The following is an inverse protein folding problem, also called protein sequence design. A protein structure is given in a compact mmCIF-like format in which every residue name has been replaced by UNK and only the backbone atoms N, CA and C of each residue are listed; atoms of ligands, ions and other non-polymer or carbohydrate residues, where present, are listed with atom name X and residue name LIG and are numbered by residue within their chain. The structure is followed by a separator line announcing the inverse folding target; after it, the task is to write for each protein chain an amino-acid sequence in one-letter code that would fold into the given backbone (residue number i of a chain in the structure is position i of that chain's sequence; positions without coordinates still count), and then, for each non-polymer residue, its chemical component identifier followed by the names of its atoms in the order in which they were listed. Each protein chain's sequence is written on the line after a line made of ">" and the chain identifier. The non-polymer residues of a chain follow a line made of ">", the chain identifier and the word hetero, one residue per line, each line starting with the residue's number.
data_IF_571737498085
#
_entry.id   IF_571737498085
#
_cell.length_a   1.000
_cell.length_b   1.000
_cell.length_c   1.000
_cell.angle_alpha   90.00
_cell.angle_beta   90.00
_cell.angle_gamma   90.00
#
_symmetry.space_group_name_H-M   'P 1'
#
loop_
_entity.id
_entity.type
_entity.pdbx_description
1 polymer ?
#
# COMPACT_ATOMS: atom_id res chain seq x y z
N UNK A 1 12.24 -12.83 -1.30
CA UNK A 1 10.81 -11.99 -1.68
C UNK A 1 11.13 -10.47 -1.49
N UNK A 2 10.80 -9.73 -2.26
CA UNK A 2 10.64 -8.43 -2.03
C UNK A 2 9.46 -7.63 -1.78
N UNK A 3 9.15 -7.21 -0.69
CA UNK A 3 7.94 -6.48 -0.36
C UNK A 3 8.05 -5.25 -0.45
N UNK A 4 7.27 -4.27 -1.19
CA UNK A 4 6.99 -2.73 -0.55
C UNK A 4 5.74 -3.06 0.12
N UNK A 5 5.92 -2.17 1.04
CA UNK A 5 5.18 -1.26 1.98
C UNK A 5 4.73 0.37 2.51
N UNK A 6 3.78 0.60 2.28
CA UNK A 6 3.38 1.79 2.83
C UNK A 6 3.60 2.14 4.42
N UNK A 7 4.48 3.38 4.60
CA UNK A 7 4.73 3.40 5.93
C UNK A 7 4.49 5.07 6.43
N UNK A 8 4.49 5.50 7.57
CA UNK A 8 4.15 6.62 8.31
C UNK A 8 5.62 7.00 8.38
N UNK A 9 6.81 6.64 8.06
CA UNK A 9 8.63 6.90 8.45
C UNK A 9 9.29 6.12 7.37
N UNK A 10 10.35 6.54 7.49
CA UNK A 10 11.87 5.89 6.59
C UNK A 10 12.02 5.08 7.06
N UNK A 11 11.74 4.02 8.45
CA UNK A 11 12.27 2.93 8.82
C UNK A 11 11.41 1.61 9.30
N UNK A 12 12.34 0.36 8.87
CA UNK A 12 11.25 -0.60 9.72
C UNK A 12 10.86 -0.42 11.18
N UNK A 13 11.39 0.65 12.08
CA UNK A 13 10.35 1.20 13.51
C UNK A 13 9.06 1.56 13.14
N UNK A 14 8.80 2.02 11.69
CA UNK A 14 8.04 2.28 11.32
C UNK A 14 6.43 2.09 11.24
N UNK A 15 5.26 2.25 11.35
CA UNK A 15 4.13 2.29 11.55
C UNK A 15 3.70 1.93 10.08
N UNK A 16 2.50 1.07 9.41
CA UNK A 16 2.06 0.97 8.39
C UNK A 16 1.47 2.33 8.42
N UNK A 17 1.11 2.79 6.72
CA UNK A 17 0.16 4.35 6.19
C UNK A 17 -0.77 3.40 5.93
N UNK A 18 -2.19 3.50 6.08
CA UNK A 18 -3.13 2.49 5.11
C UNK A 18 -3.42 3.04 3.43
N UNK A 19 -3.00 4.72 3.60
CA UNK A 19 -3.42 5.02 2.52
C UNK A 19 -2.22 5.33 0.85
N UNK A 20 -3.00 3.86 0.20
CA UNK A 20 -1.53 3.65 -0.78
C UNK A 20 -1.17 5.07 -1.79
N UNK A 21 -2.33 5.56 -2.07
CA UNK A 21 -2.17 6.80 -3.24
C UNK A 21 -1.83 8.14 -2.21
N UNK A 22 -1.85 8.26 -1.19
CA UNK A 22 -1.16 9.43 0.29
C UNK A 22 -0.21 9.39 0.59
N UNK A 23 0.43 7.94 0.88
CA UNK A 23 1.43 7.85 1.77
C UNK A 23 2.39 8.43 1.40
N UNK A 24 3.15 8.92 2.45
CA UNK A 24 4.25 9.82 2.43
C UNK A 24 5.58 8.77 2.08
N UNK A 25 5.68 7.93 2.39
CA UNK A 25 6.89 6.72 2.04
C UNK A 25 6.61 5.43 1.67
N UNK A 26 7.17 4.97 1.01
CA UNK A 26 6.81 3.48 0.30
C UNK A 26 8.57 2.78 0.78
N UNK A 27 8.41 1.74 1.56
CA UNK A 27 9.79 0.64 1.71
C UNK A 27 9.75 -0.50 1.00
N UNK A 28 11.04 -0.32 0.52
CA UNK A 28 10.92 -1.98 -0.57
C UNK A 28 12.32 -2.19 0.58
N UNK A 29 11.86 -3.97 1.00
CA UNK A 29 12.68 -4.76 1.90
C UNK A 29 12.32 -6.00 1.33
N UNK A 30 13.80 -6.41 1.05
CA UNK A 30 14.27 -7.77 0.75
C UNK A 30 14.50 -8.81 1.91
N UNK A 31 15.10 -10.22 1.49
CA UNK A 31 14.85 -11.16 2.52
C UNK A 31 15.53 -10.99 3.82
N UNK A 32 16.88 -10.30 3.63
CA UNK A 32 17.95 -9.97 4.20
C UNK A 32 17.72 -8.79 5.44
N UNK A 33 16.24 -8.41 5.20
CA UNK A 33 15.91 -7.05 5.67
C UNK A 33 16.94 -5.61 5.36
N UNK A 34 17.34 -5.52 4.23
CA UNK A 34 17.77 -4.33 3.50
C UNK A 34 16.63 -3.58 3.06
N UNK A 35 16.64 -2.44 3.01
CA UNK A 35 15.93 -1.62 3.00
C UNK A 35 15.75 -0.32 1.97
N UNK A 36 15.04 0.30 1.29
CA UNK A 36 15.11 1.26 0.45
C UNK A 36 14.09 2.09 0.47
N UNK A 37 13.99 3.49 1.09
CA UNK A 37 13.22 4.05 1.66
C UNK A 37 12.16 5.08 0.41
N UNK A 38 11.89 5.19 -0.08
CA UNK A 38 11.37 5.99 -1.47
C UNK A 38 10.28 6.93 -0.71
N UNK A 39 10.52 8.43 -0.65
CA UNK A 39 9.61 8.87 -0.72
C UNK A 39 8.74 9.14 -1.98
N UNK A 40 7.14 8.99 -1.62
CA UNK A 40 6.28 8.91 -2.97
C UNK A 40 6.46 10.71 -3.43
N UNK A 41 6.09 11.10 -3.99
CA UNK A 41 5.73 12.42 -5.01
C UNK A 41 4.45 12.86 -4.56
N UNK A 42 4.17 12.99 -3.29
CA UNK A 42 2.84 13.28 -2.87
C UNK A 42 3.16 14.63 -2.49
N UNK A 43 3.40 15.60 -3.94
CA UNK A 43 3.17 17.13 -3.41
C UNK A 43 2.05 17.81 -3.64
N UNK A 44 0.55 16.97 -4.22
CA UNK A 44 -0.56 17.37 -5.21
C UNK A 44 -2.03 16.60 -4.83
N UNK A 45 -2.82 17.47 -4.71
CA UNK A 45 -4.15 16.61 -4.34
C UNK A 45 -5.06 15.95 -5.86
N UNK A 46 -4.23 15.59 -6.73
CA UNK A 46 -4.53 15.03 -7.95
C UNK A 46 -5.10 13.51 -7.35
N UNK A 47 -5.95 13.00 -8.04
CA UNK A 47 -6.66 11.88 -7.54
C UNK A 47 -5.88 10.80 -8.68
N UNK A 48 -4.69 10.54 -9.52
CA UNK A 48 -3.56 9.54 -9.92
C UNK A 48 -2.60 9.53 -9.37
N UNK A 49 -2.30 9.79 -7.90
CA UNK A 49 -0.86 9.69 -7.57
C UNK A 49 -0.70 8.01 -7.45
N UNK A 50 -1.97 6.97 -6.69
CA UNK A 50 -2.13 5.90 -6.64
C UNK A 50 -1.53 4.79 -7.73
N UNK A 51 -2.31 5.07 -8.65
CA UNK A 51 -1.56 4.72 -10.30
C UNK A 51 -0.65 5.06 -10.31
N UNK A 52 0.38 6.31 -10.40
CA UNK A 52 1.62 6.38 -10.62
C UNK A 52 2.48 6.02 -9.47
N UNK A 53 2.27 5.72 -8.37
CA UNK A 53 3.06 4.99 -7.12
C UNK A 53 2.81 3.66 -7.93
N UNK A 54 1.73 3.03 -8.33
CA UNK A 54 1.62 1.17 -8.84
C UNK A 54 2.68 0.88 -9.96
N UNK A 55 2.22 2.49 -11.17
CA UNK A 55 3.44 2.08 -12.08
C UNK A 55 5.03 2.41 -12.06
N UNK A 56 5.27 2.77 -10.92
CA UNK A 56 6.33 2.89 -10.41
C UNK A 56 7.15 1.98 -9.54
N UNK A 57 6.71 1.12 -9.34
CA UNK A 57 6.51 -0.23 -8.51
C UNK A 57 6.66 -1.53 -9.52
N UNK A 58 6.09 -1.63 -10.62
CA UNK A 58 6.46 -2.39 -11.71
C UNK A 58 7.52 -2.74 -12.36
N UNK A 59 8.07 -1.19 -12.13
CA UNK A 59 9.31 -1.29 -12.47
C UNK A 59 10.88 -1.89 -11.41
N UNK A 60 10.36 -2.06 -10.42
CA UNK A 60 10.92 -2.99 -9.05
C UNK A 60 10.79 -4.37 -9.68
N UNK A 61 11.68 -5.44 -9.07
CA UNK A 61 11.58 -6.94 -8.86
C UNK A 61 10.70 -6.59 -7.48
N UNK A 62 9.88 -6.34 -7.37
CA UNK A 62 8.54 -6.18 -5.73
C UNK A 62 7.77 -7.68 -6.44
N UNK A 63 7.69 -8.47 -5.26
CA UNK A 63 7.20 -10.03 -5.50
C UNK A 63 5.15 -9.50 -5.10
N UNK A 64 5.38 -8.63 -4.00
CA UNK A 64 4.62 -7.73 -3.17
C UNK A 64 4.46 -6.07 -2.69
N UNK A 65 3.08 -6.03 -2.41
CA UNK A 65 2.71 -4.67 -1.58
C UNK A 65 2.01 -5.00 -0.62
N UNK A 66 2.27 -4.42 0.85
CA UNK A 66 1.60 -4.73 1.25
C UNK A 66 0.83 -2.89 2.08
N UNK A 67 -0.66 -2.70 2.50
CA UNK A 67 -0.88 -1.68 2.70
C UNK A 67 -2.60 -1.18 3.22
N UNK A 68 -3.11 -0.72 3.50
CA UNK A 68 -4.49 -0.83 4.02
C UNK A 68 -5.55 -0.56 2.73
N UNK A 69 -5.85 0.72 2.17
CA UNK A 69 -6.74 1.09 0.75
C UNK A 69 -5.80 1.53 -0.48
N UNK A 70 -6.28 1.02 -1.71
CA UNK A 70 -5.99 0.84 -2.59
C UNK A 70 -6.84 1.48 -3.23
N UNK A 71 -6.80 2.10 -4.89
CA UNK A 71 -7.80 2.24 -5.78
C UNK A 71 -7.71 0.87 -6.13
N UNK A 72 -8.86 0.69 -7.23
CA UNK A 72 -8.99 -0.54 -8.22
C UNK A 72 -8.16 -0.06 -8.98
N UNK A 73 -8.07 0.72 -9.90
CA UNK A 73 -7.11 1.22 -10.79
C UNK A 73 -5.82 0.78 -10.54
N UNK A 74 -5.04 1.35 -9.11
CA UNK A 74 -3.68 0.57 -9.52
C UNK A 74 -3.42 -0.87 -8.55
N UNK A 75 -4.23 -1.26 -8.55
CA UNK A 75 -4.48 -2.43 -7.66
C UNK A 75 -4.61 -3.50 -9.23
N UNK A 76 -4.99 -2.66 -9.98
CA UNK A 76 -5.10 -3.13 -11.54
C UNK A 76 -3.50 -3.54 -11.97
N UNK A 77 -2.91 -2.34 -12.25
CA UNK A 77 -1.13 -2.22 -12.46
C UNK A 77 -0.37 -3.31 -11.38
N UNK A 78 -0.68 -3.10 -10.65
CA UNK A 78 0.24 -3.84 -9.82
C UNK A 78 -0.26 -5.83 -9.85
N UNK A 79 -1.62 -6.21 -10.16
CA UNK A 79 -2.05 -7.40 -10.23
C UNK A 79 -1.10 -7.65 -12.30
N UNK A 80 -1.37 -6.69 -12.72
CA UNK A 80 -1.10 -7.29 -14.17
C UNK A 80 0.14 -7.56 -14.66
N UNK A 81 1.02 -6.41 -13.65
CA UNK A 81 2.81 -6.95 -13.15
C UNK A 81 2.88 -7.87 -12.85
N UNK A 82 2.36 -8.66 -11.99
CA UNK A 82 2.50 -9.90 -10.76
C UNK A 82 2.52 -9.66 -9.30
N UNK A 83 2.76 -8.51 -9.28
CA UNK A 83 3.07 -7.94 -8.01
C UNK A 83 1.67 -8.06 -7.15
N UNK A 84 1.53 -8.97 -5.71
CA UNK A 84 0.54 -9.18 -5.20
C UNK A 84 0.35 -7.67 -4.04
N UNK A 85 -1.33 -8.17 -4.28
CA UNK A 85 -1.50 -7.01 -2.78
C UNK A 85 -2.17 -7.59 -1.34
N UNK A 86 -1.43 -7.27 -0.74
CA UNK A 86 -1.76 -7.28 0.89
C UNK A 86 -2.51 -6.12 1.55
N UNK A 87 -3.71 -6.12 1.68
CA UNK A 87 -4.74 -5.46 2.57
C UNK A 87 -4.73 -5.63 4.28
N UNK A 88 -3.71 -4.40 4.82
CA UNK A 88 -3.44 -4.36 6.16
C UNK A 88 -4.19 -3.24 6.88
N UNK A 89 -4.85 -2.78 7.73
CA UNK A 89 -5.20 -1.77 8.39
C UNK A 89 -4.57 -1.03 9.05
N UNK A 90 -3.45 -1.88 10.22
CA UNK A 90 -2.34 -1.21 11.19
C UNK A 90 -1.68 -2.05 11.38
N UNK A 91 -0.13 -1.75 11.80
CA UNK A 91 0.67 -3.06 12.02
C UNK A 91 1.96 -2.09 12.29
N UNK A 92 3.01 -2.32 12.87
CA UNK A 92 4.53 -2.36 12.13
C UNK A 92 4.92 -2.64 11.25
N UNK A 93 5.86 -2.03 10.73
CA UNK A 93 6.53 -2.62 9.28
C UNK A 93 7.09 -3.97 9.09
N UNK A 94 7.82 -4.27 10.80
CA UNK A 94 8.27 -5.67 10.76
C UNK A 94 7.51 -6.84 10.47
N UNK A 95 6.72 -6.24 11.26
CA UNK A 95 5.33 -7.60 11.81
C UNK A 95 4.77 -8.11 10.40
N UNK A 96 4.39 -7.02 9.43
CA UNK A 96 3.81 -7.19 8.44
C UNK A 96 4.31 -7.77 7.18
N UNK A 97 5.60 -7.45 7.42
CA UNK A 97 6.81 -8.13 6.46
C UNK A 97 6.78 -9.16 6.79
N UNK A 98 6.82 -10.15 8.16
CA UNK A 98 6.93 -11.30 8.27
C UNK A 98 5.57 -11.87 8.50
N UNK A 99 4.72 -11.60 8.30
CA UNK A 99 3.76 -12.00 8.05
C UNK A 99 3.15 -12.71 6.47
N UNK A 100 3.99 -11.58 5.76
CA UNK A 100 3.52 -11.78 4.39
C UNK A 100 4.91 -12.91 4.18
N UNK A 101 5.92 -12.62 4.20
CA UNK A 101 7.19 -13.42 4.09
C UNK A 101 6.38 -15.12 4.38
N UNK A 102 6.46 -15.57 5.71
CA UNK A 102 5.51 -17.02 6.20
C UNK A 102 4.40 -17.11 5.73
N UNK A 103 3.67 -16.36 4.44
CA UNK A 103 2.52 -17.00 4.04
C UNK A 103 1.25 -17.00 5.33
N UNK A 104 1.11 -16.08 6.16
CA UNK A 104 0.01 -15.59 7.06
C UNK A 104 -0.83 -14.20 6.57
N UNK A 105 -0.39 -13.68 5.67
CA UNK A 105 -0.88 -12.56 5.25
C UNK A 105 -1.72 -13.69 3.73
N UNK A 106 -3.10 -13.09 3.21
CA UNK A 106 -3.59 -13.48 2.12
C UNK A 106 -3.63 -12.26 0.67
N UNK A 107 -3.38 -12.63 -0.57
CA UNK A 107 -3.24 -12.05 -1.34
C UNK A 107 -4.88 -11.32 -1.64
N UNK A 108 -5.06 -9.91 -1.48
CA UNK A 108 -6.41 -9.83 -1.68
C UNK A 108 -7.09 -8.95 -2.84
N UNK A 109 -8.56 -9.69 -3.46
CA UNK A 109 -9.21 -10.01 -4.49
C UNK A 109 -9.61 -8.24 -5.17
N UNK A 110 -9.76 -8.50 -6.15
CA UNK A 110 -10.23 -7.25 -6.98
C UNK A 110 -11.68 -6.46 -5.96
N UNK A 111 -12.59 -8.00 -5.68
CA UNK A 111 -13.45 -7.30 -4.79
C UNK A 111 -13.38 -7.10 -3.72
N UNK A 112 -12.83 -7.38 -2.45
CA UNK A 112 -11.96 -7.15 -1.22
C UNK A 112 -11.46 -5.83 -1.53
N UNK A 113 -10.50 -5.06 -2.76
CA UNK A 113 -10.20 -3.86 -2.90
C UNK A 113 -11.45 -2.39 -3.08
N UNK A 114 -12.28 -3.20 -3.95
CA UNK A 114 -13.43 -2.38 -4.31
C UNK A 114 -14.12 -2.66 -2.71
N UNK A 115 -14.42 -3.43 -2.03
CA UNK A 115 -15.40 -2.83 -0.98
C UNK A 115 -14.19 -2.11 -0.32
N UNK A 116 -13.55 -2.19 0.12
CA UNK A 116 -12.76 -1.10 0.96
C UNK A 116 -12.37 0.50 0.41
N UNK A 117 -12.16 0.06 -0.70
CA UNK A 117 -12.40 1.61 -1.07
C UNK A 117 -13.86 2.23 -0.97
N UNK A 118 -14.77 1.28 -1.12
CA UNK A 118 -16.12 2.22 -1.33
C UNK A 118 -16.66 2.57 0.03
N UNK A 119 -16.13 1.56 0.94
CA UNK A 119 -16.55 2.43 2.65
C UNK A 119 -15.58 3.25 3.20
N UNK A 120 -14.49 3.20 2.55
CA UNK A 120 -13.49 4.32 3.09
C UNK A 120 -14.35 6.26 2.28
N UNK A 121 -14.59 5.88 1.20
CA UNK A 121 -14.92 6.85 0.24
C UNK A 121 -16.76 7.30 1.05
N UNK A 122 -17.40 6.65 1.85
CA UNK A 122 -18.31 6.86 2.31
C UNK A 122 -18.17 7.27 3.51
N UNK A 123 -17.54 6.95 3.96
CA UNK A 123 -16.90 7.43 5.61
C UNK A 123 -16.64 8.97 5.52
N UNK A 124 -15.80 9.52 4.06
CA UNK A 124 -15.76 11.07 3.67
C UNK A 124 -17.27 11.97 3.82
N UNK A 125 -18.25 11.40 3.25
CA UNK A 125 -19.90 12.05 3.14
C UNK A 125 -19.86 11.93 4.42
N UNK A 126 -20.14 11.44 5.40
CA UNK A 126 -20.62 11.79 6.47
C UNK A 126 -19.96 12.65 7.69
N UNK A 127 -19.17 13.21 7.02
CA UNK A 127 -18.24 14.04 7.98
C UNK A 127 -18.63 15.93 8.01
N UNK A 128 -19.70 16.42 7.11
CA UNK A 128 -20.13 17.26 6.75
C UNK A 128 -21.00 17.94 7.01
N UNK A 129 -21.83 17.43 7.94
CA UNK A 129 -23.30 17.98 8.37
C UNK A 129 -23.66 17.66 9.98
N UNK A 130 -22.00 18.44 10.33
CA UNK A 130 -22.03 19.26 11.81
C UNK A 130 -21.37 20.39 11.96
N UNK A 131 -22.56 21.57 11.17
CA UNK A 131 -22.20 22.89 10.91
C UNK A 131 -23.43 23.91 10.69
#
# INVERSE_FOLDING_TARGET
>A
MRIAITSLGAGLGARLDPHFGKCKQLLIIDDNDRFDAWHSPTGGDSGGQGVSLAARLTGTECDAIITGVINPQAYDVLRESGIAVYLADKGSILELVELARNGSLQPSTREQVESSFSARSAECHQATDSG
#
